data_IF_150484004337
#
_entry.id   IF_150484004337
#
_cell.length_a   1.000
_cell.length_b   1.000
_cell.length_c   1.000
_cell.angle_alpha   90.00
_cell.angle_beta   90.00
_cell.angle_gamma   90.00
#
_symmetry.space_group_name_H-M   'P 1'
#
loop_
_entity.id
_entity.type
_entity.pdbx_description
1 polymer ?
#
# COMPACT_ATOMS: atom_id res chain seq x y z
N UNK A 1 -7.53 -32.49 11.45
CA UNK A 1 -6.26 -32.68 11.80
C UNK A 1 -5.40 -30.78 12.08
N UNK A 2 -5.35 -30.59 12.74
CA UNK A 2 -4.94 -29.05 13.48
C UNK A 2 -3.57 -28.93 13.09
N UNK A 3 -3.37 -27.75 12.51
CA UNK A 3 -1.81 -27.46 11.87
C UNK A 3 -0.88 -27.50 12.69
N UNK A 4 -1.50 -27.54 14.10
CA UNK A 4 -0.10 -26.78 14.94
C UNK A 4 0.76 -28.39 15.73
N UNK A 5 0.23 -29.40 15.15
CA UNK A 5 0.74 -30.71 15.32
C UNK A 5 1.65 -31.30 14.49
N UNK A 6 2.05 -30.28 13.10
CA UNK A 6 2.48 -30.24 12.25
C UNK A 6 4.48 -29.59 12.29
N UNK A 7 4.41 -28.97 13.91
CA UNK A 7 5.58 -28.49 14.12
C UNK A 7 6.71 -28.74 14.44
N UNK A 8 7.77 -29.00 14.29
CA UNK A 8 8.98 -29.78 15.00
C UNK A 8 8.88 -29.58 16.51
N UNK A 9 9.05 -30.22 17.12
CA UNK A 9 8.97 -30.20 18.75
C UNK A 9 10.55 -30.70 18.92
N UNK A 10 11.42 -29.43 19.29
CA UNK A 10 12.78 -29.65 19.28
C UNK A 10 13.33 -28.41 20.33
N UNK A 11 14.35 -29.35 21.37
CA UNK A 11 15.34 -28.06 22.56
C UNK A 11 15.76 -26.98 21.73
N UNK A 12 16.35 -27.68 20.54
CA UNK A 12 17.26 -26.62 20.09
C UNK A 12 16.60 -25.58 19.09
N UNK A 13 15.36 -25.43 18.83
CA UNK A 13 14.83 -24.52 18.37
C UNK A 13 13.68 -23.69 19.14
N UNK A 14 13.46 -22.35 18.52
CA UNK A 14 12.44 -21.60 19.17
C UNK A 14 11.73 -20.77 17.84
N UNK A 15 10.18 -20.60 17.96
CA UNK A 15 9.45 -20.40 17.71
C UNK A 15 8.31 -18.72 17.92
N UNK A 16 8.60 -17.87 17.00
CA UNK A 16 8.08 -16.16 16.95
C UNK A 16 6.58 -16.67 16.31
N UNK A 17 5.52 -16.46 17.23
CA UNK A 17 4.46 -16.04 16.15
C UNK A 17 3.88 -14.81 16.75
N UNK A 18 3.72 -14.19 15.59
CA UNK A 18 2.72 -12.29 15.48
C UNK A 18 1.19 -13.11 15.14
N UNK A 19 0.52 -12.26 15.69
CA UNK A 19 -0.87 -12.65 15.78
C UNK A 19 -1.83 -11.29 16.79
N UNK A 20 -2.95 -10.99 15.67
CA UNK A 20 -3.65 -9.89 16.13
C UNK A 20 -4.31 -10.70 17.29
N UNK A 21 -4.72 -11.68 17.29
CA UNK A 21 -6.13 -12.56 18.10
C UNK A 21 -5.38 -13.05 19.09
N UNK A 22 -5.53 -12.31 20.25
CA UNK A 22 -5.04 -13.26 21.72
C UNK A 22 -5.33 -14.36 22.28
N UNK A 23 -6.71 -14.74 21.75
CA UNK A 23 -6.80 -15.95 21.98
C UNK A 23 -6.20 -17.42 21.44
N UNK A 24 -5.35 -16.41 20.06
CA UNK A 24 -5.03 -17.46 19.09
C UNK A 24 -3.91 -17.31 19.56
N UNK A 25 -2.96 -16.29 20.44
CA UNK A 25 -1.76 -16.36 21.20
C UNK A 25 -1.53 -17.26 22.48
N UNK A 26 -2.47 -16.98 22.96
CA UNK A 26 -2.92 -17.86 24.20
C UNK A 26 -2.94 -19.68 23.91
N UNK A 27 -3.25 -19.99 22.77
CA UNK A 27 -3.81 -21.40 22.22
C UNK A 27 -2.13 -21.83 22.01
N UNK A 28 -1.24 -20.98 21.28
CA UNK A 28 -0.09 -21.11 20.74
C UNK A 28 0.86 -21.54 22.00
N UNK A 29 1.06 -20.10 22.79
CA UNK A 29 2.06 -20.18 23.92
C UNK A 29 1.93 -20.50 25.23
N UNK A 30 0.68 -21.48 25.06
CA UNK A 30 0.27 -22.41 26.69
C UNK A 30 0.16 -21.19 27.68
N UNK A 31 -0.06 -19.92 26.98
CA UNK A 31 -0.34 -18.59 28.11
C UNK A 31 0.65 -18.41 28.75
N UNK A 32 2.00 -18.66 28.41
CA UNK A 32 3.11 -18.49 29.36
C UNK A 32 3.86 -17.49 28.60
N UNK A 33 3.85 -17.31 27.46
CA UNK A 33 5.03 -16.10 26.77
C UNK A 33 4.41 -15.07 25.56
N UNK A 34 3.19 -14.68 25.83
CA UNK A 34 2.46 -13.65 25.37
C UNK A 34 2.80 -12.23 25.17
N UNK A 35 3.28 -11.73 24.60
CA UNK A 35 4.04 -10.42 24.28
C UNK A 35 2.91 -9.53 24.07
N UNK A 36 1.85 -8.44 24.14
CA UNK A 36 1.22 -7.80 24.24
C UNK A 36 1.66 -6.41 23.23
N UNK A 37 1.59 -6.05 22.34
CA UNK A 37 2.25 -4.86 21.34
C UNK A 37 1.38 -3.73 21.62
N UNK A 38 0.64 -2.94 22.33
CA UNK A 38 -0.28 -1.88 22.45
C UNK A 38 0.42 -0.81 21.93
N UNK A 39 -0.17 0.02 21.50
CA UNK A 39 0.25 1.51 20.97
C UNK A 39 0.51 2.47 22.15
N UNK A 40 1.89 2.41 21.95
CA UNK A 40 3.03 2.85 23.21
C UNK A 40 3.17 4.34 22.92
N UNK A 41 2.53 5.86 23.62
CA UNK A 41 2.76 7.03 23.19
C UNK A 41 4.51 7.32 23.46
N UNK A 42 5.41 7.16 24.02
CA UNK A 42 6.71 7.19 24.39
C UNK A 42 7.38 6.69 23.19
N UNK A 43 7.39 5.25 22.62
CA UNK A 43 7.76 4.60 20.80
C UNK A 43 6.99 5.34 19.91
N UNK A 44 5.84 5.75 19.74
CA UNK A 44 5.11 6.64 18.82
C UNK A 44 6.14 7.73 18.51
N UNK A 45 6.32 8.50 19.42
CA UNK A 45 6.51 9.78 19.76
C UNK A 45 8.26 9.69 19.12
N UNK A 46 8.63 8.94 19.71
CA UNK A 46 9.82 8.55 18.96
C UNK A 46 10.50 8.27 17.80
N UNK A 47 9.20 7.80 17.23
CA UNK A 47 9.45 7.13 16.35
C UNK A 47 8.79 8.32 14.72
N UNK A 48 8.04 9.21 15.57
CA UNK A 48 7.79 10.50 14.74
C UNK A 48 9.01 11.60 14.39
N UNK A 49 9.59 11.36 15.60
CA UNK A 49 10.62 12.44 15.96
C UNK A 49 12.12 11.97 14.92
N UNK A 50 12.15 10.52 15.30
CA UNK A 50 12.64 10.03 14.07
C UNK A 50 12.73 10.06 12.83
N UNK A 51 11.43 10.08 12.46
CA UNK A 51 11.39 10.12 10.62
C UNK A 51 10.87 11.49 10.33
N UNK A 52 10.50 12.18 10.97
CA UNK A 52 10.62 13.66 10.42
C UNK A 52 11.91 14.14 10.00
N UNK A 53 11.85 14.71 8.91
CA UNK A 53 13.39 15.52 8.58
C UNK A 53 13.57 16.60 9.06
N UNK A 54 12.43 17.34 9.27
CA UNK A 54 12.26 18.70 9.88
C UNK A 54 11.71 18.63 11.24
N UNK A 55 11.74 18.41 12.40
CA UNK A 55 11.08 17.90 13.75
C UNK A 55 10.24 19.94 14.08
N UNK A 56 8.94 19.85 13.93
CA UNK A 56 8.75 21.01 14.39
C UNK A 56 8.56 20.93 16.32
N UNK A 57 7.59 21.89 16.68
CA UNK A 57 8.08 21.96 18.37
C UNK A 57 7.82 21.09 19.06
N UNK A 58 7.62 20.49 20.16
CA UNK A 58 7.58 19.00 20.92
C UNK A 58 6.43 18.71 20.95
N UNK A 59 5.34 20.16 21.01
CA UNK A 59 3.95 20.04 21.31
C UNK A 59 3.23 19.48 19.78
N UNK A 60 3.65 20.45 18.95
CA UNK A 60 3.20 19.57 17.43
C UNK A 60 3.26 17.60 17.70
N UNK A 61 4.40 17.48 17.45
CA UNK A 61 4.79 16.09 17.90
C UNK A 61 3.87 14.95 18.15
N UNK A 62 3.95 15.89 19.71
CA UNK A 62 2.98 15.30 20.82
C UNK A 62 1.63 15.41 20.41
N UNK A 63 0.53 16.50 19.91
CA UNK A 63 -0.41 16.35 19.22
C UNK A 63 -0.39 15.51 17.82
N UNK A 64 0.08 15.30 16.90
CA UNK A 64 0.23 14.18 15.83
C UNK A 64 0.45 12.92 16.22
N UNK A 65 1.19 12.69 16.87
CA UNK A 65 1.42 11.10 17.50
C UNK A 65 -0.13 11.04 18.15
N UNK A 66 -0.73 11.67 19.44
CA UNK A 66 -1.88 11.31 19.47
C UNK A 66 -3.16 11.55 18.62
N UNK A 67 -3.34 11.79 17.43
CA UNK A 67 -4.28 11.86 16.24
C UNK A 67 -3.69 10.74 15.39
N UNK A 68 -2.98 10.67 15.77
CA UNK A 68 -2.36 9.58 14.96
C UNK A 68 -2.87 7.85 15.44
N UNK A 69 -2.88 8.40 17.03
CA UNK A 69 -3.80 7.46 17.32
C UNK A 69 -2.64 6.44 18.13
N UNK A 70 -1.54 7.10 18.13
CA UNK A 70 -0.06 6.21 18.39
C UNK A 70 0.22 5.26 17.25
N UNK A 71 0.17 4.88 16.38
CA UNK A 71 0.01 3.86 15.14
C UNK A 71 0.91 4.11 13.97
N UNK A 72 2.01 3.15 14.25
CA UNK A 72 3.48 3.09 13.95
C UNK A 72 3.30 3.04 12.73
N UNK A 73 2.13 2.58 11.93
CA UNK A 73 2.41 2.64 10.09
C UNK A 73 1.55 3.97 10.08
N UNK A 74 0.93 4.26 10.90
CA UNK A 74 0.09 6.04 10.50
C UNK A 74 1.27 6.73 10.38
N UNK A 75 1.82 6.93 11.50
CA UNK A 75 2.81 8.05 11.97
C UNK A 75 4.16 7.66 10.73
N UNK A 76 4.67 6.48 10.76
CA UNK A 76 5.54 6.41 9.25
C UNK A 76 5.27 7.09 7.62
N UNK A 77 3.66 7.04 7.54
CA UNK A 77 3.11 7.45 6.53
C UNK A 77 2.78 8.59 6.55
N UNK A 78 2.39 9.19 7.61
CA UNK A 78 1.96 10.86 7.61
C UNK A 78 3.71 11.37 7.81
N UNK A 79 4.57 10.78 8.13
CA UNK A 79 5.42 11.94 8.35
C UNK A 79 6.41 11.54 6.95
N UNK A 80 6.19 10.83 6.21
CA UNK A 80 6.68 9.81 4.61
C UNK A 80 5.52 11.75 4.09
N UNK A 81 4.58 11.84 4.08
CA UNK A 81 3.68 12.95 3.15
C UNK A 81 4.29 14.13 3.78
N UNK A 82 4.70 14.92 4.96
CA UNK A 82 4.90 15.65 5.58
C UNK A 82 6.40 15.73 4.86
N UNK A 83 7.33 15.06 4.87
CA UNK A 83 8.47 15.02 4.57
C UNK A 83 8.82 14.96 2.74
N UNK A 84 7.60 14.31 2.04
CA UNK A 84 7.50 14.65 0.89
C UNK A 84 7.14 16.16 0.14
N UNK A 85 6.13 17.17 1.40
CA UNK A 85 5.49 18.00 0.74
C UNK A 85 6.67 19.09 1.37
N UNK A 86 7.66 18.83 2.19
CA UNK A 86 8.59 19.46 2.93
C UNK A 86 9.30 21.06 2.29
N UNK A 87 9.50 21.99 2.20
CA UNK A 87 9.01 22.74 3.40
C UNK A 87 7.45 23.17 3.19
N UNK A 88 6.32 22.97 2.59
CA UNK A 88 5.34 23.69 2.55
C UNK A 88 4.10 22.91 3.40
N UNK A 89 4.48 21.64 4.17
CA UNK A 89 3.94 21.19 4.98
C UNK A 89 4.56 20.58 6.11
N UNK A 90 4.19 21.30 7.28
CA UNK A 90 4.45 21.14 9.24
C UNK A 90 3.75 19.61 9.49
N UNK A 91 4.21 19.60 10.41
CA UNK A 91 3.34 18.44 11.15
C UNK A 91 2.01 19.11 11.62
N UNK A 92 2.17 20.82 12.36
CA UNK A 92 0.89 21.22 12.23
C UNK A 92 0.30 21.39 11.22
N UNK A 93 0.59 21.85 10.00
CA UNK A 93 -0.54 21.81 8.87
C UNK A 93 -0.67 20.43 8.72
N UNK A 94 -0.25 19.17 8.96
CA UNK A 94 -0.85 18.21 8.23
C UNK A 94 -2.25 17.73 9.16
N UNK A 95 -1.56 17.90 10.47
CA UNK A 95 -2.50 18.02 11.59
C UNK A 95 -3.95 18.53 11.65
N UNK A 96 -4.00 19.92 11.14
CA UNK A 96 -5.12 20.30 10.86
C UNK A 96 -5.46 19.87 9.18
N UNK A 97 -5.02 19.54 8.31
CA UNK A 97 -5.40 18.68 7.05
C UNK A 97 -6.11 17.49 7.79
N UNK A 98 -5.52 16.62 9.02
CA UNK A 98 -6.13 15.39 9.11
C UNK A 98 -7.35 15.99 9.98
N UNK A 99 -7.16 16.51 10.88
CA UNK A 99 -8.41 17.16 11.66
C UNK A 99 -9.77 17.89 10.69
N UNK A 100 -9.41 18.51 9.35
CA UNK A 100 -10.85 18.94 8.62
C UNK A 100 -11.00 17.82 7.67
N UNK A 101 -10.40 16.60 7.12
CA UNK A 101 -10.56 15.59 6.75
C UNK A 101 -11.91 14.62 7.48
N UNK A 102 -11.40 14.42 8.83
CA UNK A 102 -12.01 13.73 9.46
C UNK A 102 -13.40 13.98 9.61
N UNK A 103 -13.76 15.66 9.94
CA UNK A 103 -14.97 15.92 10.15
C UNK A 103 -15.55 16.28 8.93
N UNK A 104 -14.69 16.50 7.46
CA UNK A 104 -15.66 16.35 6.31
C UNK A 104 -16.26 14.42 6.45
N UNK A 105 -15.60 13.81 6.60
CA UNK A 105 -15.65 11.97 6.44
C UNK A 105 -16.67 11.88 7.62
N UNK A 106 -17.25 12.10 9.32
CA UNK A 106 -17.94 11.77 10.14
C UNK A 106 -19.10 12.82 9.49
N UNK A 107 -19.37 13.65 8.80
CA UNK A 107 -20.29 14.45 7.83
C UNK A 107 -20.71 13.62 6.89
N UNK A 108 -20.44 13.23 6.29
CA UNK A 108 -21.08 12.43 5.17
C UNK A 108 -20.94 10.95 5.76
N UNK A 109 -20.56 9.96 6.54
CA UNK A 109 -21.05 9.22 6.98
C UNK A 109 -22.51 8.60 8.05
N UNK A 110 -22.83 10.28 8.40
CA UNK A 110 -24.29 10.60 8.92
C UNK A 110 -25.33 9.94 7.73
N UNK A 111 -25.27 10.06 6.88
CA UNK A 111 -26.03 9.93 5.41
C UNK A 111 -26.50 8.60 4.64
N UNK A 112 -24.91 7.40 4.88
CA UNK A 112 -24.92 6.33 4.57
C UNK A 112 -25.49 4.66 4.86
N UNK A 113 -25.88 3.99 4.50
CA UNK A 113 -26.38 2.47 5.22
C UNK A 113 -25.27 2.10 5.43
N UNK A 114 -25.22 1.09 6.57
CA UNK A 114 -24.04 0.23 6.87
C UNK A 114 -24.01 -1.12 6.21
N UNK A 115 -23.67 -1.00 5.01
CA UNK A 115 -23.90 -1.92 4.16
C UNK A 115 -22.61 -2.41 2.87
N UNK A 116 -21.71 -2.44 3.94
CA UNK A 116 -20.26 -2.89 3.45
C UNK A 116 -19.80 -4.16 4.22
N UNK A 117 -19.64 -4.99 4.06
CA UNK A 117 -18.75 -6.26 4.86
C UNK A 117 -17.56 -6.47 4.76
N UNK A 118 -16.50 -5.16 4.42
CA UNK A 118 -15.12 -5.60 4.54
C UNK A 118 -14.93 -4.81 6.10
N UNK A 119 -16.08 -4.73 6.58
CA UNK A 119 -15.55 -4.19 7.56
C UNK A 119 -14.82 -4.64 8.79
N UNK A 120 -14.95 -6.18 8.77
CA UNK A 120 -14.33 -6.65 9.91
C UNK A 120 -12.47 -6.76 10.36
N UNK A 121 -11.99 -5.98 8.75
CA UNK A 121 -10.49 -5.48 9.13
C UNK A 121 -10.70 -4.01 9.93
N UNK A 122 -11.52 -3.30 8.68
CA UNK A 122 -11.59 -1.82 9.07
C UNK A 122 -12.08 -1.66 10.65
N UNK A 123 -12.77 -1.91 11.45
CA UNK A 123 -12.95 -2.19 12.48
C UNK A 123 -12.14 -2.10 13.62
N UNK A 124 -10.94 -2.80 12.89
CA UNK A 124 -9.99 -2.84 14.07
C UNK A 124 -8.62 -1.57 13.25
N UNK A 125 -9.09 -0.81 11.99
CA UNK A 125 -7.92 -0.33 11.46
C UNK A 125 -8.57 0.99 11.82
N UNK A 126 -8.09 1.80 12.49
CA UNK A 126 -8.28 3.41 13.58
C UNK A 126 -8.01 3.95 12.50
N UNK A 127 -9.45 4.79 12.42
CA UNK A 127 -9.99 6.30 11.60
C UNK A 127 -8.70 6.87 11.25
N UNK A 128 -7.69 7.46 12.08
CA UNK A 128 -6.38 8.00 11.81
C UNK A 128 -5.63 7.48 10.67
N UNK A 129 -6.01 6.10 10.67
CA UNK A 129 -4.64 5.22 9.19
C UNK A 129 -5.46 6.09 7.89
N UNK A 130 -6.74 5.48 8.05
CA UNK A 130 -8.07 5.52 6.86
C UNK A 130 -7.40 7.37 6.30
N UNK A 131 -7.42 7.89 7.00
CA UNK A 131 -7.34 9.26 6.95
C UNK A 131 -6.25 9.69 6.66
N UNK A 132 -5.15 8.85 7.03
CA UNK A 132 -3.77 9.79 6.73
C UNK A 132 -3.62 9.18 4.83
N UNK A 133 -4.01 8.25 4.93
CA UNK A 133 -4.24 7.52 3.07
C UNK A 133 -5.39 8.39 2.63
N UNK A 134 -6.22 8.67 3.01
CA UNK A 134 -7.16 9.58 1.98
C UNK A 134 -6.40 10.70 2.03
N UNK A 135 -5.78 11.46 2.87
CA UNK A 135 -4.83 12.89 2.53
C UNK A 135 -3.83 12.29 1.58
N UNK A 136 -2.70 11.52 1.80
CA UNK A 136 -1.85 11.35 0.69
C UNK A 136 -2.14 10.96 -0.94
N UNK A 137 -3.61 9.86 -0.53
CA UNK A 137 -3.81 9.37 -2.19
C UNK A 137 -4.40 10.31 -2.50
N UNK A 138 -5.10 11.64 -2.60
CA UNK A 138 -5.96 12.89 -2.99
C UNK A 138 -4.69 13.39 -3.39
N UNK A 139 -3.51 13.60 -2.58
CA UNK A 139 -2.21 14.40 -2.98
C UNK A 139 -1.42 13.53 -4.19
N UNK A 140 -1.31 12.57 -3.57
CA UNK A 140 -0.63 11.58 -5.36
C UNK A 140 -1.51 11.78 -5.95
N UNK A 141 -2.65 11.72 -6.46
CA UNK A 141 -3.35 11.58 -7.51
C UNK A 141 -3.48 12.86 -7.93
N UNK A 142 -3.43 14.32 -7.43
CA UNK A 142 -3.39 15.53 -7.80
C UNK A 142 -1.66 15.97 -8.14
N UNK A 143 -0.91 15.52 -7.67
CA UNK A 143 0.47 15.49 -8.33
C UNK A 143 1.27 14.03 -9.74
N UNK A 144 1.00 13.45 -9.44
CA UNK A 144 1.22 12.64 -9.89
C UNK A 144 0.72 11.29 -10.41
N UNK A 145 -0.52 11.60 -11.33
CA UNK A 145 -1.79 10.30 -11.86
C UNK A 145 -1.13 9.03 -12.17
N UNK A 146 0.37 8.86 -12.69
CA UNK A 146 0.65 7.56 -13.51
C UNK A 146 1.08 7.20 -12.13
N UNK A 147 1.96 7.55 -10.80
CA UNK A 147 2.16 6.63 -9.59
C UNK A 147 0.36 6.42 -8.68
N UNK A 148 -0.55 7.54 -9.05
CA UNK A 148 -1.87 7.05 -8.39
C UNK A 148 -2.48 5.85 -8.95
N UNK A 149 -2.36 5.89 -10.26
CA UNK A 149 -2.61 4.70 -11.01
C UNK A 149 -2.25 2.99 -10.91
N UNK A 150 -0.99 4.00 -10.50
CA UNK A 150 -0.09 2.33 -10.18
C UNK A 150 -0.59 1.80 -8.91
N UNK A 151 -0.68 2.64 -8.00
CA UNK A 151 -0.85 2.49 -7.08
C UNK A 151 -2.37 1.81 -6.90
N UNK A 152 -3.29 2.00 -7.17
CA UNK A 152 -4.51 1.68 -7.71
C UNK A 152 -4.64 0.34 -8.03
N UNK A 153 -3.77 0.14 -9.58
CA UNK A 153 -3.24 -1.34 -10.05
C UNK A 153 -3.03 -2.28 -8.94
N UNK A 154 -1.77 -1.87 -8.17
CA UNK A 154 -1.47 -2.99 -7.26
C UNK A 154 -2.31 -3.32 -6.75
N UNK A 155 -2.75 -2.42 -5.94
CA UNK A 155 -4.36 -2.40 -4.55
C UNK A 155 -4.69 -3.67 -5.50
N UNK A 156 -5.41 -4.64 -6.31
CA UNK A 156 -6.39 -5.49 -6.63
C UNK A 156 -5.42 -6.97 -6.71
N UNK A 157 -4.08 -6.70 -6.58
CA UNK A 157 -3.31 -7.88 -6.41
C UNK A 157 -2.85 -8.48 -4.99
N UNK A 158 -2.66 -10.15 -4.95
CA UNK A 158 -2.08 -10.02 -3.77
C UNK A 158 -0.83 -9.16 -3.02
N UNK A 159 -1.26 -8.71 -1.83
CA UNK A 159 -0.20 -7.71 -0.97
C UNK A 159 1.00 -7.99 -0.53
N UNK A 160 1.99 -9.44 -1.24
CA UNK A 160 2.97 -9.70 -0.89
C UNK A 160 3.54 -10.32 -2.62
N UNK A 161 4.84 -10.37 -2.33
CA UNK A 161 5.33 -10.67 -4.04
C UNK A 161 4.89 -10.24 -5.18
N UNK A 162 4.33 -8.76 -5.58
CA UNK A 162 3.52 -8.49 -6.51
C UNK A 162 4.68 -8.28 -7.66
N UNK A 163 4.87 -9.13 -9.05
CA UNK A 163 5.93 -9.08 -9.92
C UNK A 163 5.97 -7.55 -10.61
N UNK A 164 7.57 -7.47 -10.45
CA UNK A 164 7.30 -6.38 -11.59
C UNK A 164 7.07 -6.32 -13.02
N UNK A 165 7.11 -6.97 -13.85
CA UNK A 165 6.65 -7.20 -15.12
C UNK A 165 4.66 -7.01 -15.04
N UNK A 166 4.31 -7.46 -13.63
CA UNK A 166 2.71 -7.66 -14.13
C UNK A 166 2.17 -6.50 -14.23
N UNK A 167 3.13 -5.08 -13.18
CA UNK A 167 2.77 -3.73 -12.94
C UNK A 167 3.46 -2.95 -14.31
N UNK A 168 3.98 -3.40 -14.88
CA UNK A 168 5.22 -2.47 -15.31
C UNK A 168 4.71 -2.32 -16.98
N UNK A 169 3.92 -1.21 -17.27
CA UNK A 169 3.65 -0.95 -18.40
C UNK A 169 4.20 -1.60 -19.68
N UNK A 170 3.10 -1.93 -20.37
CA UNK A 170 3.75 -3.07 -21.94
C UNK A 170 4.16 -1.76 -23.02
N UNK A 171 5.18 -1.77 -23.82
CA UNK A 171 5.33 -0.68 -24.87
C UNK A 171 4.68 -1.21 -25.78
N UNK A 172 3.51 -1.20 -26.29
CA UNK A 172 2.89 -1.26 -27.46
C UNK A 172 3.46 -0.79 -28.45
N UNK A 173 4.08 -1.75 -29.15
CA UNK A 173 4.37 -2.02 -30.62
C UNK A 173 3.70 -2.40 -31.58
N UNK A 174 3.03 -1.39 -31.71
CA UNK A 174 1.92 -1.42 -33.04
C UNK A 174 3.02 -2.15 -34.22
N UNK A 175 2.11 -3.54 -35.21
CA UNK A 175 2.96 -4.04 -36.41
C UNK A 175 2.07 -2.94 -37.48
N UNK A 176 1.58 -2.28 -37.16
CA UNK A 176 0.62 -1.21 -37.89
C UNK A 176 0.43 -0.25 -38.35
N UNK A 177 2.10 0.21 -39.45
CA UNK A 177 1.96 0.94 -40.05
C UNK A 177 2.11 0.96 -41.55
N UNK A 178 2.16 0.39 -42.41
CA UNK A 178 2.76 -0.10 -43.74
C UNK A 178 1.99 1.28 -44.69
N UNK A 179 3.26 1.87 -44.65
CA UNK A 179 3.09 2.75 -46.34
C UNK A 179 3.84 4.07 -46.40
N UNK A 180 5.09 4.10 -47.21
CA UNK A 180 5.65 5.69 -47.21
C UNK A 180 6.66 6.20 -46.54
N UNK A 181 8.14 5.88 -46.93
CA UNK A 181 8.76 7.05 -47.14
C UNK A 181 9.08 8.17 -46.95
N UNK A 182 9.21 8.58 -45.79
CA UNK A 182 10.60 9.83 -45.55
C UNK A 182 11.60 9.88 -44.32
N UNK A 183 12.54 9.84 -44.73
CA UNK A 183 13.79 9.89 -44.30
C UNK A 183 14.29 11.01 -43.42
N UNK A 184 13.45 10.74 -41.72
CA UNK A 184 13.63 11.90 -40.73
C UNK A 184 14.08 11.25 -39.92
N UNK A 185 15.14 11.54 -39.29
CA UNK A 185 15.78 11.28 -37.90
C UNK A 185 14.61 10.90 -36.88
N UNK A 186 14.56 9.29 -36.35
CA UNK A 186 13.59 9.08 -35.83
C UNK A 186 14.81 8.72 -34.21
N UNK A 187 14.43 9.66 -33.24
CA UNK A 187 14.60 9.94 -31.98
C UNK A 187 14.13 8.47 -31.47
N UNK A 188 15.11 7.28 -31.05
CA UNK A 188 14.81 6.11 -30.52
C UNK A 188 15.11 6.88 -28.83
N UNK A 189 14.09 7.58 -28.43
CA UNK A 189 13.58 7.79 -27.07
C UNK A 189 12.21 8.08 -26.27
N UNK A 190 12.00 6.65 -27.08
CA UNK A 190 10.53 6.42 -26.28
C UNK A 190 10.28 5.61 -25.49
N UNK A 191 11.19 4.14 -25.45
CA UNK A 191 11.72 3.51 -24.66
C UNK A 191 11.72 3.53 -23.33
N UNK A 192 12.91 4.57 -23.43
CA UNK A 192 13.39 5.35 -22.26
C UNK A 192 12.67 5.91 -21.31
N UNK A 193 11.70 6.44 -22.00
CA UNK A 193 10.66 7.36 -21.51
C UNK A 193 9.83 7.24 -20.78
N UNK A 194 9.20 5.79 -21.09
CA UNK A 194 8.22 5.03 -20.16
C UNK A 194 8.72 4.40 -18.78
N UNK A 195 9.90 3.93 -19.35
CA UNK A 195 11.46 3.20 -17.94
C UNK A 195 10.99 4.17 -17.41
N UNK A 196 11.95 5.43 -17.60
CA UNK A 196 11.92 6.16 -16.37
C UNK A 196 10.78 6.74 -15.52
N UNK A 197 9.46 6.82 -16.48
CA UNK A 197 8.65 7.11 -15.66
C UNK A 197 8.14 6.33 -14.51
N UNK A 198 8.06 4.78 -14.98
CA UNK A 198 7.46 3.89 -14.19
C UNK A 198 8.65 3.83 -12.93
N UNK A 199 9.90 3.69 -13.10
CA UNK A 199 10.55 3.81 -11.83
C UNK A 199 10.50 5.03 -11.00
N UNK A 200 10.27 6.29 -11.59
CA UNK A 200 9.85 7.38 -10.88
C UNK A 200 7.98 7.43 -10.20
N UNK A 201 7.34 6.65 -10.43
CA UNK A 201 6.53 6.10 -10.18
C UNK A 201 6.69 5.31 -8.79
N UNK A 202 7.53 3.83 -9.09
CA UNK A 202 7.89 3.25 -7.65
C UNK A 202 8.75 4.25 -6.67
N UNK A 203 9.47 4.57 -7.57
CA UNK A 203 10.14 5.96 -6.21
C UNK A 203 9.37 6.82 -5.57
N UNK A 204 8.82 7.08 -6.06
CA UNK A 204 7.45 7.91 -5.30
C UNK A 204 6.34 7.43 -4.25
N UNK A 205 6.10 6.01 -4.76
CA UNK A 205 5.32 5.34 -4.05
C UNK A 205 5.86 4.71 -2.91
N UNK A 206 7.47 4.61 -2.93
CA UNK A 206 7.97 4.36 -1.83
C UNK A 206 8.22 5.30 -0.98
N UNK A 207 8.55 6.88 -1.34
CA UNK A 207 8.71 7.77 -0.60
C UNK A 207 7.53 8.19 0.44
N UNK A 208 5.94 7.43 -0.47
CA UNK A 208 5.36 7.31 0.87
C UNK A 208 4.77 6.87 1.24
N UNK A 209 6.10 5.54 1.33
CA UNK A 209 5.95 4.48 2.53
C UNK A 209 4.31 3.61 2.09
N UNK A 210 3.79 3.67 0.74
CA UNK A 210 2.75 2.54 0.60
C UNK A 210 3.29 1.49 -0.36
N UNK A 211 4.37 0.95 -0.84
CA UNK A 211 5.07 -0.03 -1.24
C UNK A 211 6.56 -0.12 -0.74
N UNK A 212 7.07 -1.35 -0.72
CA UNK A 212 8.44 -1.93 -0.16
C UNK A 212 8.97 -2.84 -1.65
N UNK A 213 10.07 -2.63 -1.90
CA UNK A 213 10.59 -3.79 -2.85
C UNK A 213 10.62 -5.18 -1.54
N UNK A 214 10.77 -6.05 -1.72
CA UNK A 214 11.05 -7.10 -1.22
C UNK A 214 12.27 -8.44 -2.36
N UNK A 215 12.44 -7.90 -3.56
CA UNK A 215 13.29 -8.24 -4.08
C UNK A 215 13.92 -7.36 -5.55
N UNK A 216 14.73 -7.72 -6.31
CA UNK A 216 15.48 -6.48 -7.45
C UNK A 216 13.76 -6.61 -8.49
N UNK A 217 12.84 -7.92 -8.15
CA UNK A 217 11.44 -8.06 -9.21
C UNK A 217 10.57 -8.16 -8.18
N UNK A 218 10.22 -7.67 -7.19
CA UNK A 218 8.48 -7.82 -6.38
C UNK A 218 8.66 -6.66 -5.73
N UNK A 219 7.49 -6.25 -5.50
CA UNK A 219 7.01 -5.47 -4.54
C UNK A 219 6.08 -5.88 -3.62
N UNK A 220 5.78 -4.98 -2.23
CA UNK A 220 5.04 -5.42 -1.30
C UNK A 220 4.30 -4.12 -0.98
N UNK A 221 3.02 -4.65 -0.64
CA UNK A 221 2.23 -3.34 0.03
C UNK A 221 1.91 -4.36 1.25
N UNK A 222 1.43 -2.95 2.31
CA UNK A 222 1.09 -3.58 3.40
C UNK A 222 -0.49 -3.56 3.50
N UNK A 223 -0.97 -4.72 3.52
CA UNK A 223 -2.54 -5.11 3.47
C UNK A 223 -3.25 -4.00 3.90
N UNK A 224 -3.25 -3.02 4.85
CA UNK A 224 -3.76 -2.16 5.34
C UNK A 224 -3.92 -0.72 4.17
N UNK A 225 -2.90 -0.47 3.51
CA UNK A 225 -2.44 0.55 2.84
C UNK A 225 -3.44 -0.41 1.46
N UNK A 226 -3.63 -1.58 1.34
CA UNK A 226 -4.52 -1.97 -0.07
C UNK A 226 -5.71 -2.12 0.27
N UNK A 227 -5.95 -2.30 1.60
CA UNK A 227 -7.50 -2.12 2.26
C UNK A 227 -8.06 -0.28 1.63
N UNK A 228 -7.24 0.31 2.13
CA UNK A 228 -7.17 2.01 1.91
C UNK A 228 -7.66 2.13 0.83
N UNK A 229 -6.30 2.00 -0.32
CA UNK A 229 -6.64 2.08 -1.72
C UNK A 229 -7.83 1.51 -2.39
N UNK A 230 -8.24 0.56 -1.89
CA UNK A 230 -9.85 -0.28 -2.48
C UNK A 230 -10.70 0.73 -2.01
N UNK A 231 -10.32 0.95 -0.55
CA UNK A 231 -11.89 1.95 -0.10
C UNK A 231 -11.68 3.13 -0.40
N UNK A 232 -10.80 4.00 -1.19
CA UNK A 232 -10.79 5.13 -1.15
C UNK A 232 -11.38 5.39 -2.90
N UNK A 233 -10.82 3.87 -3.67
CA UNK A 233 -11.90 3.76 -5.24
C UNK A 233 -13.24 3.57 -4.84
N UNK A 234 -13.32 3.12 -4.13
CA UNK A 234 -14.38 2.88 -3.75
C UNK A 234 -15.70 4.42 -3.50
N UNK A 235 -15.20 5.27 -2.82
CA UNK A 235 -15.32 6.75 -2.36
C UNK A 235 -15.49 7.54 -3.47
N UNK A 236 -14.54 7.06 -4.93
CA UNK A 236 -14.79 8.16 -5.92
C UNK A 236 -15.23 7.22 -7.14
N UNK A 237 -16.14 6.30 -7.13
CA UNK A 237 -17.00 5.25 -8.05
C UNK A 237 -15.92 4.87 -9.35
N UNK A 238 -14.59 4.67 -8.84
CA UNK A 238 -13.51 4.13 -9.33
C UNK A 238 -13.49 2.27 -9.25
N UNK A 239 -13.81 1.84 -8.36
CA UNK A 239 -13.36 0.64 -7.44
C UNK A 239 -13.72 -0.66 -8.93
N UNK A 240 -14.91 -0.87 -9.35
CA UNK A 240 -14.86 -1.54 -10.73
C UNK A 240 -14.00 -0.83 -11.64
N UNK A 241 -13.60 -0.04 -12.14
CA UNK A 241 -12.88 0.24 -13.16
C UNK A 241 -11.53 -0.11 -13.18
N UNK A 242 -11.31 -0.10 -11.65
CA UNK A 242 -9.32 -0.54 -11.36
C UNK A 242 -9.45 -2.23 -11.33
N UNK A 243 -10.30 -2.86 -11.18
CA UNK A 243 -10.58 -4.27 -10.36
C UNK A 243 -10.53 -5.11 -12.19
N UNK A 244 -11.65 -4.54 -12.89
CA UNK A 244 -11.76 -4.54 -14.47
C UNK A 244 -10.25 -4.73 -15.02
N UNK A 245 -10.03 -3.09 -14.82
CA UNK A 245 -8.26 -3.41 -15.10
C UNK A 245 -7.07 -4.22 -15.08
N UNK A 246 -6.64 -4.28 -13.50
CA UNK A 246 -5.91 -5.52 -13.35
C UNK A 246 -6.51 -6.84 -13.77
N UNK A 247 -7.18 -7.19 -13.63
CA UNK A 247 -8.35 -8.56 -14.63
C UNK A 247 -7.89 -8.65 -15.75
N UNK A 248 -7.92 -7.46 -16.89
CA UNK A 248 -7.55 -7.56 -18.55
C UNK A 248 -5.87 -7.30 -17.86
N UNK A 249 -5.02 -7.20 -16.67
CA UNK A 249 -3.91 -6.57 -17.29
C UNK A 249 -3.07 -8.30 -16.86
N UNK A 250 -4.11 -9.21 -15.63
CA UNK A 250 -2.81 -10.06 -15.20
C UNK A 250 -3.74 -11.01 -16.53
N UNK A 251 -4.45 -11.31 -16.83
CA UNK A 251 -5.29 -11.81 -18.10
C UNK A 251 -4.42 -12.08 -19.47
N UNK A 252 -3.79 -10.80 -19.73
CA UNK A 252 -2.58 -10.45 -20.68
C UNK A 252 -1.27 -10.65 -20.35
N UNK A 253 -1.07 -11.08 -18.82
CA UNK A 253 0.86 -11.74 -18.60
C UNK A 253 0.24 -13.28 -18.29
N UNK A 254 -1.05 -13.91 -18.07
CA UNK A 254 -1.08 -15.29 -17.83
C UNK A 254 -0.52 -15.83 -19.67
N UNK A 255 0.88 -16.72 -19.51
CA UNK A 255 0.58 -17.44 -20.59
C UNK A 255 0.25 -18.85 -20.36
N UNK A 256 0.44 -19.10 -22.16
CA UNK A 256 -0.63 -20.66 -22.42
C UNK A 256 0.12 -21.59 -21.20
N UNK A 257 -0.99 -22.48 -20.91
CA UNK A 257 -1.04 -23.78 -19.56
C UNK A 257 -0.11 -24.68 -20.20
N UNK A 258 1.58 -24.51 -20.14
CA UNK A 258 2.61 -25.39 -20.46
C UNK A 258 3.79 -25.88 -19.39
N UNK A 259 4.51 -26.16 -19.52
CA UNK A 259 5.62 -26.83 -18.23
C UNK A 259 6.30 -25.61 -18.06
N UNK A 260 6.71 -24.97 -19.98
CA UNK A 260 7.78 -24.01 -19.24
C UNK A 260 6.95 -22.71 -19.02
N UNK A 261 5.99 -22.59 -18.84
CA UNK A 261 5.51 -21.38 -18.16
C UNK A 261 4.92 -21.27 -17.07
N UNK A 262 5.18 -22.65 -15.94
CA UNK A 262 4.93 -22.89 -14.45
C UNK A 262 5.63 -21.84 -13.11
N UNK A 263 6.73 -21.24 -14.07
CA UNK A 263 7.34 -20.29 -12.48
C UNK A 263 6.54 -18.88 -12.67
N UNK A 264 5.71 -18.43 -14.15
CA UNK A 264 5.20 -17.59 -14.27
C UNK A 264 3.92 -17.77 -13.70
N UNK A 265 3.10 -18.62 -14.08
CA UNK A 265 1.71 -18.76 -13.05
C UNK A 265 1.65 -19.30 -12.01
N UNK A 266 2.75 -19.94 -11.13
CA UNK A 266 3.11 -19.94 -9.84
C UNK A 266 3.27 -17.77 -9.35
N UNK A 267 3.97 -17.55 -9.72
CA UNK A 267 4.15 -16.24 -9.13
C UNK A 267 2.61 -15.06 -9.86
N UNK A 268 1.97 -15.63 -10.57
CA UNK A 268 0.72 -14.72 -10.33
C UNK A 268 -0.55 -15.44 -9.87
N UNK A 269 -0.43 -16.63 -9.48
CA UNK A 269 -1.57 -17.63 -8.44
C UNK A 269 -2.26 -17.09 -7.45
N UNK A 270 -1.26 -16.26 -6.70
CA UNK A 270 -1.79 -15.43 -5.38
C UNK A 270 -2.65 -14.01 -5.93
N UNK A 271 -2.29 -13.49 -7.19
CA UNK A 271 -2.67 -12.50 -7.76
C UNK A 271 -4.11 -12.62 -8.56
N UNK A 272 -4.12 -13.56 -9.19
CA UNK A 272 -5.39 -14.05 -10.00
C UNK A 272 -6.41 -14.61 -8.60
N UNK A 273 -6.78 -14.91 -7.33
CA UNK A 273 -7.46 -15.20 -6.21
C UNK A 273 -8.22 -13.85 -5.86
N UNK A 274 -8.99 -13.49 -6.26
CA UNK A 274 -9.80 -12.06 -5.60
C UNK A 274 -10.72 -12.56 -4.81
#
# INVERSE_FOLDING_TARGET
RSRIESFPNSPNGSMLITTRHRLVAQRFADGVNVIALDPDESHARELLQKKLKHSGPAYSVQALAAALEYMPLAIVQATAYINHRAPRCSAEEYLQELSRSDRARSSLLKEQPAELELRRDLHEAKNSILLTWQISFEHLRSTRQTAADLLALMSFYDHQAIPDFLVRPQVVNNPSDDSSASRVDSDSNSESTVDDTFEKDIDTLRDYSFISATTSSSFEMHRLVQLGARLWLQDQDLHLLWEQKSLQRLDAMLPGATYENWETCRALYPHASL
#
